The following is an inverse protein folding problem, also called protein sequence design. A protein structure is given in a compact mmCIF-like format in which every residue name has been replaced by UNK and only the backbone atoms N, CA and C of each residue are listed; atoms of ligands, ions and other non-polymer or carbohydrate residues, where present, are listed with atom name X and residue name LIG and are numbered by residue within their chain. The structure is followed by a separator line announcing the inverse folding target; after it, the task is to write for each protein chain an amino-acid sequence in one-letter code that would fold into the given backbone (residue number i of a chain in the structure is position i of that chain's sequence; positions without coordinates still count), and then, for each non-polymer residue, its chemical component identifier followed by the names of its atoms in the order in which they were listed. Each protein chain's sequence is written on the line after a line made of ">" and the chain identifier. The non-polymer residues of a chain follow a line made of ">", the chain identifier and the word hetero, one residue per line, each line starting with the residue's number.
data_IF_789432540595
#
_entry.id   IF_789432540595
#
_cell.length_a   1.000
_cell.length_b   1.000
_cell.length_c   1.000
_cell.angle_alpha   90.00
_cell.angle_beta   90.00
_cell.angle_gamma   90.00
#
_symmetry.space_group_name_H-M   'P 1'
#
loop_
_entity.id
_entity.type
_entity.pdbx_description
1 polymer ?
#
# COMPACT_ATOMS: atom_id res chain seq x y z
N UNK A 1 6.58 1.12 16.59
CA UNK A 1 5.76 2.74 16.23
C UNK A 1 4.99 2.13 14.92
N UNK A 2 3.36 3.05 14.39
CA UNK A 2 3.09 3.06 13.81
C UNK A 2 2.73 4.41 12.91
N UNK A 3 2.83 4.19 12.05
CA UNK A 3 2.97 5.61 10.97
C UNK A 3 2.58 5.70 9.73
N UNK A 4 1.80 6.49 9.19
CA UNK A 4 1.76 6.45 7.56
C UNK A 4 2.70 7.30 7.47
N UNK A 5 3.46 7.48 6.00
CA UNK A 5 4.38 8.65 5.69
C UNK A 5 3.77 8.97 4.26
N UNK A 6 3.25 10.02 3.66
CA UNK A 6 2.45 10.16 2.46
C UNK A 6 3.94 11.26 1.93
N UNK A 7 4.02 10.81 0.33
CA UNK A 7 5.60 11.88 -0.17
C UNK A 7 4.59 11.81 -1.59
N UNK A 8 4.83 12.83 -1.96
CA UNK A 8 4.29 13.73 -3.34
C UNK A 8 3.00 14.11 -3.12
N UNK A 9 2.23 14.37 -2.10
CA UNK A 9 0.95 14.50 -1.47
C UNK A 9 0.58 16.39 -2.16
N UNK A 10 1.66 16.96 -2.00
CA UNK A 10 1.41 18.24 -2.47
C UNK A 10 1.53 18.40 -4.07
N UNK A 11 1.19 17.28 -5.09
CA UNK A 11 1.51 17.35 -6.04
C UNK A 11 -0.24 17.01 -6.81
N UNK A 12 -1.12 17.18 -5.56
CA UNK A 12 -2.50 16.68 -5.48
C UNK A 12 -2.95 17.54 -5.44
N UNK A 13 -4.78 17.70 -5.47
CA UNK A 13 -5.37 18.93 -5.04
C UNK A 13 -5.92 18.55 -3.88
N UNK A 14 -6.38 19.56 -3.16
CA UNK A 14 -6.42 19.26 -1.86
C UNK A 14 -7.26 18.40 -1.53
N UNK A 15 -8.49 18.19 -2.39
CA UNK A 15 -9.50 17.40 -2.29
C UNK A 15 -8.91 15.44 -2.36
N UNK A 16 -8.61 15.37 -3.31
CA UNK A 16 -7.50 13.77 -3.28
C UNK A 16 -6.89 13.80 -3.06
N UNK A 17 -5.93 14.87 -2.15
CA UNK A 17 -5.17 14.13 -1.18
C UNK A 17 -5.83 13.96 0.25
N UNK A 18 -6.83 14.92 0.85
CA UNK A 18 -7.65 14.12 1.85
C UNK A 18 -8.57 12.81 1.83
N UNK A 19 -8.86 12.23 -0.02
CA UNK A 19 -9.12 11.62 0.21
C UNK A 19 -8.23 10.08 0.20
N UNK A 20 -7.03 10.04 -0.32
CA UNK A 20 -5.91 9.74 -0.20
C UNK A 20 -5.71 9.60 1.23
N UNK A 21 -5.37 10.27 2.12
CA UNK A 21 -5.09 10.17 3.19
C UNK A 21 -6.60 9.12 4.28
N UNK A 22 -7.42 9.61 4.24
CA UNK A 22 -8.54 9.32 4.92
C UNK A 22 -8.70 7.37 4.67
N UNK A 23 -8.40 7.13 3.27
CA UNK A 23 -8.59 5.64 2.65
C UNK A 23 -7.73 5.04 2.97
N UNK A 24 -6.11 6.24 2.72
CA UNK A 24 -4.96 4.97 3.46
C UNK A 24 -4.83 4.75 4.64
N UNK A 25 -5.22 5.42 5.58
CA UNK A 25 -5.38 5.04 7.50
C UNK A 25 -6.47 3.93 7.50
N UNK A 26 -8.04 4.06 6.99
CA UNK A 26 -8.66 3.21 7.25
C UNK A 26 -8.20 2.20 6.64
N UNK A 27 -7.88 1.58 5.69
CA UNK A 27 -7.18 0.52 4.80
C UNK A 27 -5.90 -0.13 5.78
N UNK A 28 -4.92 0.85 6.26
CA UNK A 28 -3.72 0.39 6.70
C UNK A 28 -4.36 -0.15 8.37
N UNK A 29 -5.16 1.02 9.15
CA UNK A 29 -5.60 0.30 10.26
C UNK A 29 -6.32 -1.17 10.31
N UNK A 30 -6.85 -1.29 9.02
CA UNK A 30 -7.62 -3.00 9.05
C UNK A 30 -6.55 -4.09 8.43
N UNK A 31 -5.26 -3.43 7.35
CA UNK A 31 -4.40 -4.69 7.38
C UNK A 31 -3.82 -4.82 8.80
N UNK A 32 -3.09 -3.86 9.92
CA UNK A 32 -2.43 -3.49 10.77
C UNK A 32 -3.05 -4.87 11.63
N UNK A 33 -4.73 -4.53 12.15
CA UNK A 33 -5.25 -5.15 12.87
C UNK A 33 -5.68 -6.40 12.32
N UNK A 34 -5.96 -7.10 10.66
CA UNK A 34 -5.69 -8.62 10.56
C UNK A 34 -4.34 -9.24 10.43
N UNK A 35 -3.15 -8.39 10.11
CA UNK A 35 -2.13 -9.13 10.37
C UNK A 35 -1.18 -8.82 11.95
N UNK A 36 -2.21 -8.83 12.45
CA UNK A 36 -1.97 -8.13 14.44
C UNK A 36 -0.08 -7.86 14.38
N UNK A 37 -0.05 -6.94 13.92
CA UNK A 37 1.03 -6.37 13.58
C UNK A 37 1.14 -5.31 14.54
N UNK A 38 2.11 -5.04 15.23
CA UNK A 38 2.13 -4.10 16.41
C UNK A 38 3.04 -3.18 16.19
N UNK A 39 3.97 -2.71 14.72
CA UNK A 39 4.94 -2.07 14.82
C UNK A 39 4.47 -2.01 13.28
N UNK A 40 3.84 -0.78 12.40
CA UNK A 40 4.52 -0.80 10.99
C UNK A 40 4.44 0.26 10.23
N UNK A 41 5.35 0.68 9.74
CA UNK A 41 5.11 2.10 8.77
C UNK A 41 4.65 1.16 7.18
N UNK A 42 3.77 2.87 6.88
CA UNK A 42 2.93 2.67 5.39
C UNK A 42 3.82 3.73 5.14
N UNK A 43 4.24 3.98 3.67
CA UNK A 43 4.80 4.76 2.90
C UNK A 43 4.08 5.08 1.66
N UNK A 44 3.09 6.08 1.17
CA UNK A 44 2.40 6.13 0.36
C UNK A 44 2.73 7.19 -0.31
N UNK A 45 3.51 6.42 -1.54
CA UNK A 45 4.08 7.91 -2.79
C UNK A 45 3.33 7.70 -3.28
N UNK A 46 2.92 8.82 -4.39
CA UNK A 46 2.42 9.62 -5.51
C UNK A 46 2.85 10.66 -5.67
N UNK A 47 2.49 10.28 -6.94
CA UNK A 47 3.36 11.29 -8.21
C UNK A 47 2.21 11.32 -9.63
N UNK A 48 2.41 12.59 -9.94
CA UNK A 48 1.27 13.25 -11.40
C UNK A 48 2.72 12.66 -12.52
N UNK A 49 2.09 11.92 -13.25
CA UNK A 49 2.74 12.09 -14.50
C UNK A 49 2.08 12.30 -15.41
N UNK A 50 2.61 13.26 -16.21
CA UNK A 50 2.20 13.62 -18.25
C UNK A 50 2.57 12.50 -18.86
N UNK A 51 1.97 11.75 -18.99
CA UNK A 51 2.11 10.78 -20.56
C UNK A 51 1.41 11.11 -21.61
N UNK A 52 2.23 12.56 -22.21
CA UNK A 52 1.59 13.16 -23.70
C UNK A 52 0.53 14.29 -23.40
N UNK A 53 0.13 14.48 -24.28
CA UNK A 53 -0.75 15.88 -24.97
C UNK A 53 -2.13 15.75 -23.43
N UNK A 54 -2.54 14.83 -23.48
CA UNK A 54 -4.07 14.95 -22.98
C UNK A 54 -4.36 14.11 -22.12
N UNK A 55 -3.54 12.88 -21.32
CA UNK A 55 -4.10 12.25 -20.16
C UNK A 55 -2.71 12.78 -18.53
N UNK A 56 -3.69 12.74 -18.08
CA UNK A 56 -2.65 12.51 -16.74
C UNK A 56 -2.81 11.26 -16.35
N UNK A 57 -1.50 10.89 -15.37
CA UNK A 57 -1.59 9.63 -15.28
C UNK A 57 -1.22 10.06 -13.27
N UNK A 58 -1.80 8.61 -12.50
CA UNK A 58 -0.65 9.37 -11.15
C UNK A 58 -0.37 7.52 -11.00
N UNK A 59 1.01 7.49 -10.49
CA UNK A 59 1.80 6.54 -10.06
C UNK A 59 1.81 6.81 -8.59
N UNK A 60 0.79 5.55 -7.83
CA UNK A 60 1.15 5.72 -6.38
C UNK A 60 2.12 4.43 -6.52
N UNK A 61 2.86 4.52 -5.40
CA UNK A 61 3.31 3.53 -4.47
C UNK A 61 3.48 3.19 -3.43
N UNK A 62 2.80 2.49 -2.81
CA UNK A 62 2.89 1.51 -1.57
C UNK A 62 3.99 1.28 -0.93
N UNK A 63 4.57 1.87 0.21
CA UNK A 63 5.54 0.77 0.91
C UNK A 63 5.29 0.41 2.50
N UNK A 64 4.76 -0.54 2.74
CA UNK A 64 4.81 -0.80 3.75
C UNK A 64 5.99 -2.02 4.33
N UNK A 65 6.31 -1.31 5.46
CA UNK A 65 7.55 -1.91 6.39
C UNK A 65 6.65 -2.52 7.75
N UNK A 66 6.46 -4.05 7.71
CA UNK A 66 5.95 -4.47 8.81
C UNK A 66 7.01 -5.50 9.73
N UNK A 67 7.01 -4.81 11.11
CA UNK A 67 8.38 -5.12 12.14
C UNK A 67 8.19 -6.76 12.06
N UNK A 68 8.84 -7.50 12.37
CA UNK A 68 8.33 -8.90 13.06
C UNK A 68 8.09 -10.17 11.71
N UNK A 69 8.17 -9.47 10.60
CA UNK A 69 7.84 -10.55 9.81
C UNK A 69 9.36 -10.59 8.66
N UNK A 70 9.71 -12.17 8.23
CA UNK A 70 10.86 -12.30 7.88
C UNK A 70 11.02 -11.48 6.29
N UNK A 71 10.06 -10.68 5.59
CA UNK A 71 10.27 -9.55 4.78
C UNK A 71 10.36 -8.53 5.37
N UNK A 72 11.05 -7.82 5.31
CA UNK A 72 11.28 -6.73 5.61
C UNK A 72 10.63 -5.52 5.62
N UNK A 73 10.05 -5.56 3.78
CA UNK A 73 9.15 -4.31 3.22
C UNK A 73 8.36 -5.47 2.29
N UNK A 74 7.26 -4.88 2.16
CA UNK A 74 5.96 -4.95 1.07
C UNK A 74 6.46 -3.99 0.08
N UNK A 75 6.39 -3.75 -0.94
CA UNK A 75 6.17 -2.59 -2.44
C UNK A 75 4.87 -3.28 -2.95
N UNK A 76 4.21 -2.14 -3.74
CA UNK A 76 3.15 -1.86 -4.46
C UNK A 76 3.36 -1.12 -5.47
N UNK A 77 3.46 -1.07 -6.80
CA UNK A 77 3.46 0.20 -7.40
C UNK A 77 2.08 0.00 -8.71
N UNK A 78 1.44 0.87 -9.00
CA UNK A 78 0.61 1.03 -10.03
C UNK A 78 0.01 2.35 -10.86
N UNK A 79 0.19 2.07 -11.45
CA UNK A 79 -0.04 3.73 -12.78
C UNK A 79 -1.59 3.72 -12.56
N UNK A 80 -2.63 4.34 -12.54
CA UNK A 80 -3.87 4.87 -12.96
C UNK A 80 -4.08 6.04 -13.66
N UNK A 81 -5.53 6.44 -14.23
CA UNK A 81 -5.83 7.79 -14.73
C UNK A 81 -6.34 8.32 -13.56
N UNK A 82 -6.59 7.38 -12.34
CA UNK A 82 -7.99 7.76 -11.11
C UNK A 82 -7.54 7.16 -10.29
N UNK A 83 -7.37 8.47 -9.57
CA UNK A 83 -6.35 8.36 -7.81
C UNK A 83 -7.40 7.25 -7.31
N UNK A 84 -8.56 7.66 -7.14
CA UNK A 84 -9.63 6.18 -6.18
C UNK A 84 -9.30 5.04 -6.97
N UNK A 85 -8.93 4.42 -7.82
CA UNK A 85 -9.31 3.44 -8.15
C UNK A 85 -7.96 2.89 -8.06
N UNK A 86 -6.91 3.75 -8.28
CA UNK A 86 -5.33 3.19 -8.18
C UNK A 86 -5.08 3.17 -6.72
N UNK A 87 -5.80 3.74 -5.67
CA UNK A 87 -5.57 3.45 -4.30
C UNK A 87 -6.12 2.16 -3.69
N UNK A 88 -7.11 1.75 -4.05
CA UNK A 88 -7.93 1.00 -3.77
C UNK A 88 -7.23 -0.48 -4.53
N UNK A 89 -6.83 -0.15 -5.76
CA UNK A 89 -6.10 -1.20 -6.10
C UNK A 89 -4.53 -1.53 -5.69
N UNK A 90 -4.00 -1.06 -5.53
CA UNK A 90 -2.90 -0.67 -4.47
C UNK A 90 -3.14 -1.13 -3.23
N UNK A 91 -3.97 -0.84 -2.49
CA UNK A 91 -4.07 -1.81 -1.32
C UNK A 91 -4.55 -2.95 -1.09
N UNK A 92 -5.41 -3.38 -2.28
CA UNK A 92 -5.96 -4.70 -2.57
C UNK A 92 -4.93 -5.54 -3.36
N UNK A 93 -4.03 -4.77 -3.89
CA UNK A 93 -2.73 -5.42 -4.26
C UNK A 93 -1.88 -5.91 -3.07
N UNK A 94 -1.62 -4.59 -2.25
CA UNK A 94 -0.71 -4.65 -0.77
C UNK A 94 -1.51 -6.14 -0.20
N UNK A 95 -2.97 -5.68 0.32
CA UNK A 95 -3.44 -6.99 0.99
C UNK A 95 -3.26 -8.32 0.88
N UNK A 96 -3.73 -8.72 -0.72
CA UNK A 96 -3.35 -10.17 -0.94
C UNK A 96 -1.97 -10.19 -1.28
N UNK A 97 -0.68 -9.50 -1.35
CA UNK A 97 0.76 -9.67 -0.63
C UNK A 97 0.93 -9.94 0.15
N UNK A 98 0.62 -9.07 1.48
CA UNK A 98 0.38 -9.73 2.79
C UNK A 98 -0.03 -11.16 3.17
N UNK A 99 -1.61 -11.16 2.50
CA UNK A 99 -2.16 -12.63 2.86
C UNK A 99 -1.08 -13.63 2.28
N UNK A 100 -1.21 -13.23 0.60
CA UNK A 100 0.01 -14.41 0.16
C UNK A 100 1.70 -15.12 0.88
N UNK A 101 2.29 -14.05 1.99
CA UNK A 101 3.54 -14.10 2.64
C UNK A 101 3.13 -14.70 3.96
N UNK A 102 1.86 -14.47 4.60
CA UNK A 102 1.24 -14.96 6.01
C UNK A 102 1.10 -16.59 5.80
N UNK A 103 0.43 -16.46 4.66
CA UNK A 103 -0.29 -18.18 4.23
C UNK A 103 0.86 -18.70 3.68
N UNK A 104 1.53 -18.46 2.97
CA UNK A 104 3.37 -19.30 2.39
C UNK A 104 3.70 -19.49 4.10
N UNK A 105 3.76 -18.51 5.00
CA UNK A 105 4.22 -19.22 6.18
C UNK A 105 3.76 -19.98 7.14
N UNK A 106 2.33 -20.35 6.57
CA UNK A 106 1.72 -21.24 7.35
C UNK A 106 1.79 -22.75 6.28
N UNK A 107 2.49 -22.84 4.83
CA UNK A 107 2.62 -23.84 4.27
C UNK A 107 3.80 -24.30 3.64
N UNK A 108 5.13 -24.00 4.62
CA UNK A 108 5.92 -25.25 5.12
C UNK A 108 6.30 -25.86 6.03
N UNK A 109 5.37 -26.51 6.52
CA UNK A 109 4.70 -28.04 7.35
C UNK A 109 3.99 -28.61 6.69
N UNK A 110 4.27 -29.27 5.48
CA UNK A 110 3.96 -30.68 4.67
C UNK A 110 5.40 -31.31 4.52
N UNK A 111 5.36 -32.12 4.83
CA UNK A 111 5.97 -33.59 4.80
C UNK A 111 6.94 -34.19 4.82
N UNK A 112 8.44 -33.91 5.05
CA UNK A 112 8.70 -35.73 4.95
C UNK A 112 9.12 -36.54 5.79
N UNK A 113 8.62 -37.67 5.33
CA UNK A 113 8.34 -38.69 5.80
C UNK A 113 9.90 -39.27 5.97
#
# INVERSE_FOLDING_TARGET
>A
MEGIKYVGIDDLEAGEAGQLQELSEDEFAKVLKRAKLKEAELSVFVKKIHKGEKSHHYELILKLNAAGTKKAWFDVRHEDFDLAKLIHRCFDALAANMEHEFSKGLKKSKFVA
#
